data_IF_184108628698
#
_entry.id   IF_184108628698
#
_cell.length_a   1.000
_cell.length_b   1.000
_cell.length_c   1.000
_cell.angle_alpha   90.00
_cell.angle_beta   90.00
_cell.angle_gamma   90.00
#
_symmetry.space_group_name_H-M   'P 1'
#
loop_
_entity.id
_entity.type
_entity.pdbx_description
1 polymer ?
#
# COMPACT_ATOMS: atom_id res chain seq x y z
N UNK A 1 -14.43 9.13 19.96
CA UNK A 1 -13.81 9.45 20.87
C UNK A 1 -12.54 9.29 21.47
N UNK A 2 -11.81 8.58 21.54
CA UNK A 2 -10.46 8.05 21.92
C UNK A 2 -9.92 8.59 20.27
N UNK A 3 -9.95 8.73 19.47
CA UNK A 3 -9.91 9.43 17.84
C UNK A 3 -9.80 11.26 17.94
N UNK A 4 -10.70 11.29 18.63
CA UNK A 4 -11.33 12.96 18.86
C UNK A 4 -10.19 14.00 19.59
N UNK A 5 -10.13 12.88 20.99
CA UNK A 5 -9.32 13.41 22.11
C UNK A 5 -8.17 13.12 21.85
N UNK A 6 -7.34 12.99 20.41
CA UNK A 6 -5.96 12.96 20.52
C UNK A 6 -5.27 11.56 21.05
N UNK A 7 -6.15 11.13 21.99
CA UNK A 7 -5.32 10.30 22.98
C UNK A 7 -4.70 9.04 21.85
N UNK A 8 -5.10 8.73 20.72
CA UNK A 8 -4.56 7.64 20.41
C UNK A 8 -4.45 8.05 18.55
N UNK A 9 -3.29 7.66 17.81
CA UNK A 9 -3.39 7.78 16.33
C UNK A 9 -4.06 6.95 15.67
N UNK A 10 -4.45 7.48 14.24
CA UNK A 10 -5.20 6.39 13.21
C UNK A 10 -4.26 4.67 13.16
N UNK A 11 -3.34 4.68 13.01
CA UNK A 11 -2.80 3.45 12.90
C UNK A 11 -1.59 3.26 14.50
N UNK A 12 -2.58 3.76 15.03
CA UNK A 12 -2.02 2.78 16.45
C UNK A 12 -2.03 1.36 16.78
N UNK A 13 -1.09 0.67 16.90
CA UNK A 13 -1.72 -1.30 17.70
C UNK A 13 -2.81 -1.13 18.67
N UNK A 14 -4.00 -1.79 18.51
CA UNK A 14 -5.49 -1.63 19.53
C UNK A 14 -5.28 -3.32 19.73
N UNK A 15 -6.30 -3.47 21.01
CA UNK A 15 -7.23 -4.56 20.96
C UNK A 15 -8.40 -4.40 20.56
N UNK A 16 -9.01 -4.04 19.22
CA UNK A 16 -10.61 -3.49 19.03
C UNK A 16 -11.23 -4.92 19.21
N UNK A 17 -12.56 -5.03 20.20
CA UNK A 17 -13.45 -5.45 20.02
C UNK A 17 -14.39 -5.27 18.87
N UNK A 18 -14.67 -6.46 17.81
CA UNK A 18 -15.26 -6.35 16.66
C UNK A 18 -16.93 -7.27 16.58
N UNK A 19 -17.95 -6.67 16.72
CA UNK A 19 -19.29 -7.65 17.08
C UNK A 19 -19.62 -7.74 15.26
N UNK A 20 -19.67 -9.10 15.13
CA UNK A 20 -20.21 -9.71 13.82
C UNK A 20 -21.64 -10.68 14.29
N UNK A 21 -22.09 -11.27 13.11
CA UNK A 21 -22.98 -12.22 13.07
C UNK A 21 -23.19 -13.90 13.09
N UNK A 22 -23.22 -14.89 13.74
CA UNK A 22 -22.87 -16.13 12.94
C UNK A 22 -23.97 -16.67 11.95
N UNK A 23 -23.69 -17.81 11.67
CA UNK A 23 -24.97 -18.61 10.76
C UNK A 23 -26.16 -19.03 11.94
N UNK A 24 -26.25 -18.46 12.60
CA UNK A 24 -27.63 -18.60 13.89
C UNK A 24 -28.34 -17.19 13.62
N UNK A 25 -27.28 -16.09 13.67
CA UNK A 25 -27.95 -14.68 13.45
C UNK A 25 -27.63 -14.21 14.82
N UNK A 26 -27.05 -15.17 15.85
CA UNK A 26 -26.23 -13.86 17.05
C UNK A 26 -25.08 -13.61 16.70
N UNK A 27 -25.15 -12.41 17.65
CA UNK A 27 -24.01 -11.66 17.41
C UNK A 27 -22.77 -11.97 18.53
N UNK A 28 -21.90 -12.00 17.63
CA UNK A 28 -20.72 -12.57 18.39
C UNK A 28 -19.76 -11.61 18.23
N UNK A 29 -18.89 -11.55 19.49
CA UNK A 29 -17.81 -10.75 19.90
C UNK A 29 -16.69 -11.39 19.76
N UNK A 30 -15.31 -10.87 18.66
CA UNK A 30 -14.42 -11.33 18.97
C UNK A 30 -13.44 -10.16 18.89
N UNK A 31 -11.99 -10.58 19.86
CA UNK A 31 -10.79 -9.17 19.72
C UNK A 31 -10.22 -9.37 18.99
N UNK A 32 -9.89 -8.27 18.40
CA UNK A 32 -8.71 -8.81 17.11
C UNK A 32 -7.53 -7.53 17.18
N UNK A 33 -6.62 -7.93 17.27
CA UNK A 33 -4.97 -7.45 16.80
C UNK A 33 -4.70 -6.06 15.57
N UNK A 34 -5.36 -5.04 15.60
CA UNK A 34 -5.77 -3.94 14.88
C UNK A 34 -5.44 -2.98 15.07
N UNK A 35 -5.49 -1.55 14.13
CA UNK A 35 -5.78 0.01 14.45
C UNK A 35 -7.51 0.66 14.47
N UNK A 36 -7.09 2.14 14.90
CA UNK A 36 -8.34 2.50 14.72
C UNK A 36 -8.68 2.84 13.90
N UNK A 37 -7.81 2.75 12.36
CA UNK A 37 -8.36 3.05 10.72
C UNK A 37 -9.34 2.00 10.50
N UNK A 38 -8.43 0.36 10.93
CA UNK A 38 -9.11 -0.64 10.20
C UNK A 38 -10.42 -1.05 11.06
N UNK A 39 -10.35 -0.53 12.32
CA UNK A 39 -11.95 -0.35 13.05
C UNK A 39 -13.10 0.47 12.57
N UNK A 40 -12.76 1.62 11.69
CA UNK A 40 -13.19 2.37 11.18
C UNK A 40 -13.75 1.88 9.97
N UNK A 41 -13.35 1.10 9.00
CA UNK A 41 -13.68 0.67 7.60
C UNK A 41 -14.44 -0.68 8.22
N UNK A 42 -13.79 -1.50 9.18
CA UNK A 42 -14.60 -2.66 9.78
C UNK A 42 -15.82 -2.53 10.13
N UNK A 43 -16.48 -1.12 10.86
CA UNK A 43 -17.80 -0.51 10.81
C UNK A 43 -18.76 -0.64 9.63
N UNK A 44 -18.21 -0.15 8.20
CA UNK A 44 -18.73 -0.09 7.29
C UNK A 44 -19.11 -1.51 6.68
N UNK A 45 -18.42 -2.64 7.01
CA UNK A 45 -18.56 -4.03 6.48
C UNK A 45 -20.83 -4.68 6.75
N UNK A 46 -21.06 -5.11 5.99
CA UNK A 46 -22.14 -5.84 6.50
C UNK A 46 -22.08 -6.88 7.21
N UNK A 47 -22.99 -6.42 8.20
CA UNK A 47 -23.34 -7.91 8.65
C UNK A 47 -23.64 -9.45 8.44
N UNK A 48 -22.61 -9.92 7.82
CA UNK A 48 -22.77 -11.06 7.39
C UNK A 48 -21.84 -12.34 7.94
N UNK A 49 -22.00 -13.21 7.89
CA UNK A 49 -21.23 -14.64 8.56
C UNK A 49 -19.83 -14.69 7.49
N UNK A 50 -20.20 -14.60 6.45
CA UNK A 50 -19.09 -14.81 5.16
C UNK A 50 -18.45 -14.00 4.89
N UNK A 51 -18.96 -12.48 6.01
CA UNK A 51 -18.02 -11.58 5.74
C UNK A 51 -17.02 -10.99 6.89
N UNK A 52 -15.96 -11.75 6.95
CA UNK A 52 -15.58 -11.60 8.68
C UNK A 52 -14.49 -10.07 8.60
N UNK A 53 -14.22 -10.14 9.65
CA UNK A 53 -13.45 -8.59 9.81
C UNK A 53 -12.09 -8.56 9.21
N UNK A 54 -11.44 -9.75 9.45
CA UNK A 54 -10.28 -10.33 8.69
C UNK A 54 -10.24 -9.69 7.27
N UNK A 55 -11.02 -9.38 6.60
CA UNK A 55 -11.42 -8.84 5.15
C UNK A 55 -10.45 -7.59 5.22
N UNK A 56 -10.95 -6.45 6.54
CA UNK A 56 -10.71 -4.91 6.71
C UNK A 56 -9.50 -5.21 7.78
N UNK A 57 -8.86 -6.41 8.24
CA UNK A 57 -7.76 -6.26 9.30
C UNK A 57 -6.39 -6.26 7.96
N UNK A 58 -6.33 -6.02 7.47
CA UNK A 58 -5.38 -6.19 6.30
C UNK A 58 -4.58 -4.31 5.78
N UNK A 59 -3.72 -4.25 5.24
CA UNK A 59 -3.26 -3.55 4.59
C UNK A 59 -4.36 -2.74 3.32
N UNK A 60 -4.98 -1.46 2.91
CA UNK A 60 -5.79 -1.72 2.26
C UNK A 60 -5.39 -0.94 0.36
N UNK A 61 -4.68 -2.61 0.28
CA UNK A 61 -4.07 -1.53 -0.96
C UNK A 61 -5.41 -1.52 -2.39
N UNK A 62 -5.25 -0.86 -3.41
CA UNK A 62 -6.66 -1.05 -4.42
C UNK A 62 -7.06 -2.83 -4.46
N UNK A 63 -5.90 -3.11 -4.63
CA UNK A 63 -6.38 -5.09 -4.56
C UNK A 63 -7.20 -5.46 -3.86
N UNK A 64 -6.34 -5.01 -2.42
CA UNK A 64 -7.13 -5.88 -0.88
C UNK A 64 -8.48 -4.88 -1.35
N UNK A 65 -8.91 -3.63 -1.44
CA UNK A 65 -9.93 -3.23 -1.46
C UNK A 65 -11.11 -3.60 -2.80
N UNK A 66 -10.77 -4.17 -3.67
CA UNK A 66 -11.19 -5.18 -5.03
C UNK A 66 -11.89 -6.19 -4.18
N UNK A 67 -11.05 -7.49 -3.63
CA UNK A 67 -11.16 -8.15 -3.05
C UNK A 67 -12.51 -7.86 -1.79
N UNK A 68 -12.38 -7.35 -1.02
CA UNK A 68 -12.81 -6.81 0.10
C UNK A 68 -14.51 -6.43 -0.40
N UNK A 69 -14.80 -5.70 -1.50
CA UNK A 69 -16.03 -5.47 -2.41
C UNK A 69 -16.79 -6.51 -3.05
N UNK A 70 -15.86 -7.46 -3.72
CA UNK A 70 -15.84 -9.16 -4.47
C UNK A 70 -16.97 -9.51 -3.53
N UNK A 71 -15.83 -9.61 -1.80
CA UNK A 71 -16.67 -10.92 -1.07
C UNK A 71 -18.26 -9.99 -0.49
N UNK A 72 -18.32 -8.70 -0.50
CA UNK A 72 -19.30 -8.56 -0.21
C UNK A 72 -20.29 -8.52 -0.80
N UNK A 73 -20.05 -8.44 -2.07
CA UNK A 73 -20.90 -9.24 -3.40
C UNK A 73 -21.53 -10.39 -3.49
N UNK A 74 -20.12 -11.19 -3.61
CA UNK A 74 -21.04 -12.94 -3.36
C UNK A 74 -21.58 -13.04 -2.44
N UNK A 75 -21.63 -12.41 -1.04
CA UNK A 75 -22.34 -12.74 0.11
C UNK A 75 -23.53 -11.93 0.65
N UNK A 76 -23.78 -11.03 -0.01
CA UNK A 76 -24.49 -9.90 0.88
C UNK A 76 -25.01 -9.10 -0.51
N UNK A 77 -24.98 -9.80 -1.80
CA UNK A 77 -25.82 -9.51 -3.05
C UNK A 77 -25.66 -7.76 -3.76
N UNK A 78 -26.25 -7.82 -4.49
CA UNK A 78 -25.90 -6.16 -5.11
C UNK A 78 -26.47 -5.41 -4.77
N UNK A 79 -27.40 -5.09 -3.81
CA UNK A 79 -28.13 -3.89 -3.26
C UNK A 79 -27.27 -3.66 -2.01
N UNK A 80 -26.61 -4.47 -1.27
CA UNK A 80 -25.78 -4.14 -0.26
C UNK A 80 -24.37 -3.45 -0.83
N UNK A 81 -23.93 -4.34 -1.50
CA UNK A 81 -22.61 -3.67 -2.36
C UNK A 81 -22.66 -2.06 -2.97
N UNK A 82 -23.40 -1.86 -3.16
CA UNK A 82 -23.57 -0.74 -3.99
C UNK A 82 -23.36 0.44 -2.52
N UNK A 83 -24.32 0.04 -1.75
CA UNK A 83 -24.48 1.30 -0.66
C UNK A 83 -22.94 0.98 0.12
N UNK A 84 -22.81 -0.50 0.02
CA UNK A 84 -21.04 -0.72 0.98
C UNK A 84 -20.04 0.47 -0.02
N UNK A 85 -19.81 0.59 -1.48
CA UNK A 85 -18.90 1.07 -2.82
C UNK A 85 -19.15 2.78 -1.85
N UNK A 86 -20.56 3.11 -2.41
CA UNK A 86 -20.52 4.51 -1.72
C UNK A 86 -19.92 4.83 -0.46
N UNK A 87 -20.25 4.06 0.72
CA UNK A 87 -19.79 4.44 2.26
C UNK A 87 -18.39 4.61 2.12
N UNK A 88 -17.56 3.50 1.48
CA UNK A 88 -16.01 3.10 0.88
C UNK A 88 -16.02 4.78 0.26
N UNK A 89 -16.23 4.98 -0.41
CA UNK A 89 -16.29 6.12 -1.21
C UNK A 89 -16.15 7.50 -0.45
N UNK A 90 -17.00 7.60 0.57
CA UNK A 90 -17.34 9.29 0.72
C UNK A 90 -16.12 8.67 2.34
N UNK A 91 -15.90 7.69 2.87
CA UNK A 91 -14.85 7.60 4.06
C UNK A 91 -13.49 7.90 3.55
N UNK A 92 -13.23 7.43 2.23
CA UNK A 92 -11.77 7.51 1.91
C UNK A 92 -11.56 8.66 0.89
N UNK A 93 -12.49 9.42 0.52
CA UNK A 93 -12.29 10.58 0.06
C UNK A 93 -12.08 12.19 1.47
N UNK A 94 -13.00 11.71 2.22
CA UNK A 94 -12.86 12.17 4.39
C UNK A 94 -11.41 12.46 4.62
N UNK A 95 -11.15 10.63 4.62
CA UNK A 95 -9.76 10.52 5.24
C UNK A 95 -8.37 11.14 4.48
N UNK A 96 -8.65 11.21 2.75
CA UNK A 96 -7.79 11.05 1.85
C UNK A 96 -7.45 13.41 2.24
N UNK A 97 -8.58 13.83 2.56
CA UNK A 97 -8.33 15.45 2.50
C UNK A 97 -7.75 15.38 3.70
N UNK A 98 -8.19 14.99 4.93
CA UNK A 98 -7.45 15.29 5.94
C UNK A 98 -5.87 14.33 5.98
N UNK A 99 -5.72 13.70 5.74
CA UNK A 99 -4.54 13.44 5.71
C UNK A 99 -3.29 14.53 4.78
N UNK A 100 -3.82 14.94 4.17
CA UNK A 100 -3.04 16.17 3.75
C UNK A 100 -1.87 15.53 2.76
N UNK A 101 -2.04 14.69 2.27
CA UNK A 101 -0.49 13.92 1.20
C UNK A 101 -0.40 15.02 0.22
N UNK A 102 0.51 15.36 0.12
CA UNK A 102 1.14 16.28 -1.10
C UNK A 102 2.92 15.70 -1.29
N UNK A 103 3.23 16.27 -2.46
CA UNK A 103 4.30 15.84 -3.03
C UNK A 103 5.15 17.19 -3.80
N UNK A 104 6.26 16.61 -2.80
CA UNK A 104 6.97 18.07 -3.26
C UNK A 104 8.66 17.44 -3.69
N UNK A 105 10.16 18.10 -4.07
CA UNK A 105 10.83 17.79 -4.29
C UNK A 105 11.80 16.89 -3.08
N UNK A 106 11.65 16.95 -2.24
CA UNK A 106 12.36 16.20 -0.98
C UNK A 106 11.89 15.41 -0.69
N UNK A 107 10.64 15.06 -1.37
CA UNK A 107 9.99 13.56 -1.10
C UNK A 107 10.79 12.56 -2.62
N UNK A 108 11.78 13.42 -3.15
CA UNK A 108 12.73 12.26 -3.91
C UNK A 108 14.25 12.62 -3.60
N UNK A 109 14.39 11.21 -2.79
CA UNK A 109 15.49 10.91 -2.49
C UNK A 109 16.42 10.35 -3.12
N UNK A 110 17.55 11.21 -3.08
CA UNK A 110 18.78 10.90 -4.22
C UNK A 110 19.72 10.20 -3.71
N UNK A 111 19.82 8.59 -4.09
CA UNK A 111 21.08 8.24 -2.82
C UNK A 111 22.27 8.30 -3.03
N UNK A 112 22.91 8.39 -2.04
CA UNK A 112 24.14 8.47 -1.77
C UNK A 112 25.39 7.74 -2.53
N UNK A 113 24.74 6.87 -2.47
CA UNK A 113 25.30 5.79 -3.86
C UNK A 113 25.76 5.84 -4.93
N UNK A 114 25.04 6.66 -5.82
CA UNK A 114 24.27 7.54 -7.02
C UNK A 114 26.17 7.68 -7.53
N UNK A 115 26.84 8.64 -7.13
CA UNK A 115 27.69 9.43 -7.17
C UNK A 115 29.10 8.67 -7.64
N UNK A 116 29.01 7.51 -7.00
CA UNK A 116 29.93 6.67 -6.45
C UNK A 116 29.58 5.39 -7.69
N UNK A 117 28.49 5.24 -7.80
CA UNK A 117 28.47 4.51 -9.11
C UNK A 117 28.65 5.02 -10.14
N UNK A 118 28.32 5.94 -10.44
CA UNK A 118 28.62 7.18 -11.59
C UNK A 118 29.79 7.41 -12.32
N UNK A 119 30.97 7.48 -10.87
CA UNK A 119 32.64 7.67 -10.77
C UNK A 119 33.41 6.28 -11.31
N UNK A 120 32.27 5.12 -10.85
CA UNK A 120 32.62 3.64 -11.47
C UNK A 120 32.60 3.29 -12.56
N UNK A 121 31.45 3.83 -13.16
CA UNK A 121 31.03 3.74 -14.60
C UNK A 121 32.23 4.39 -15.42
N UNK A 122 32.14 5.75 -15.22
CA UNK A 122 33.18 6.63 -15.86
C UNK A 122 34.46 6.17 -15.79
N UNK A 123 34.92 5.77 -15.05
CA UNK A 123 36.11 5.21 -14.56
C UNK A 123 36.47 4.14 -15.71
N UNK A 124 35.36 3.28 -15.51
CA UNK A 124 35.75 1.96 -16.75
C UNK A 124 35.20 1.99 -17.94
N UNK A 125 34.85 3.32 -18.40
CA UNK A 125 34.32 3.93 -19.75
C UNK A 125 36.13 4.58 -20.28
N UNK A 126 36.49 4.94 -19.60
CA UNK A 126 37.96 5.51 -19.68
C UNK A 126 39.17 4.57 -19.83
N UNK A 127 38.76 3.38 -18.76
CA UNK A 127 39.48 2.34 -19.44
C UNK A 127 39.22 1.30 -21.15
N UNK A 128 38.10 1.55 -21.11
CA UNK A 128 37.77 0.85 -22.57
C UNK A 128 38.24 1.93 -23.56
N UNK A 129 37.93 2.83 -23.61
CA UNK A 129 38.67 3.95 -24.42
C UNK A 129 40.03 3.75 -24.88
N UNK A 130 41.10 3.55 -23.27
CA UNK A 130 42.31 3.36 -23.26
C UNK A 130 42.82 2.01 -24.15
N UNK A 131 41.85 1.16 -23.92
CA UNK A 131 42.25 0.01 -24.57
C UNK A 131 41.98 -0.06 -25.94
N UNK A 132 41.07 0.73 -26.98
CA UNK A 132 40.93 0.92 -27.84
C UNK A 132 42.03 1.21 -28.66
N UNK A 133 42.55 2.69 -27.92
CA UNK A 133 43.48 3.61 -28.27
C UNK A 133 44.64 2.76 -28.45
N UNK A 134 44.83 1.57 -27.79
CA UNK A 134 46.33 0.99 -27.48
C UNK A 134 46.02 -0.58 -28.45
N UNK A 135 44.75 -0.30 -29.10
CA UNK A 135 44.09 -1.52 -30.20
C UNK A 135 44.24 -2.52 -29.38
N UNK A 136 43.58 -2.52 -28.29
CA UNK A 136 43.50 -4.05 -27.59
C UNK A 136 42.21 -4.68 -27.87
N UNK A 137 41.34 -3.88 -28.05
CA UNK A 137 39.78 -3.92 -28.45
C UNK A 137 39.27 -3.14 -29.65
N UNK A 138 38.71 -3.67 -30.66
CA UNK A 138 37.87 -3.38 -31.92
C UNK A 138 36.94 -2.36 -31.36
N UNK A 139 36.29 -1.25 -32.23
CA UNK A 139 35.30 -0.32 -32.58
C UNK A 139 33.78 -1.24 -31.53
N UNK A 140 33.19 -2.04 -31.80
CA UNK A 140 32.29 -2.77 -31.79
C UNK A 140 32.12 -3.32 -30.53
N UNK A 141 33.27 -3.82 -30.17
CA UNK A 141 33.58 -4.31 -28.31
C UNK A 141 33.37 -3.40 -27.61
N UNK A 142 34.35 -1.99 -28.10
CA UNK A 142 34.04 -0.81 -27.32
C UNK A 142 32.67 -0.33 -27.00
N UNK A 143 31.83 -0.56 -27.63
CA UNK A 143 30.28 -0.04 -27.57
C UNK A 143 29.61 -0.66 -27.10
N UNK A 144 29.87 -2.21 -26.95
CA UNK A 144 29.01 -3.23 -26.00
C UNK A 144 29.59 -3.40 -25.06
N UNK A 145 30.88 -3.27 -24.33
CA UNK A 145 31.67 -2.71 -22.96
C UNK A 145 30.75 -1.81 -22.05
N UNK A 146 30.85 -0.58 -23.08
CA UNK A 146 30.38 0.73 -22.55
C UNK A 146 29.10 0.58 -22.01
N UNK A 147 28.40 -0.13 -23.47
CA UNK A 147 26.48 0.13 -23.09
C UNK A 147 26.25 -0.91 -21.46
N UNK A 148 26.99 -1.69 -21.59
CA UNK A 148 26.78 -3.09 -20.58
C UNK A 148 27.22 -2.58 -19.57
N UNK A 149 27.95 -1.35 -19.42
CA UNK A 149 28.71 -0.78 -17.94
C UNK A 149 27.83 0.13 -17.06
#
# INVERSE_FOLDING_TARGET
HALETKAVTLHAKIKGRFRSVDAEGNVVSKIYDTTPGRMIIGELLPKNVNVPYETANQEMTKKNISKMIDTVYRHCGQKETVIFCDRIMALGFAHACRAGISFGKDDMLIPDTKIKLVSETEALAKEYEQQYNDGLITQGEKYNKVVDA
#
